data_IF_342993026446
#
_entry.id   IF_342993026446
#
_cell.length_a   1.000
_cell.length_b   1.000
_cell.length_c   1.000
_cell.angle_alpha   90.00
_cell.angle_beta   90.00
_cell.angle_gamma   90.00
#
_symmetry.space_group_name_H-M   'P 1'
#
loop_
_entity.id
_entity.type
_entity.pdbx_description
1 polymer ?
#
# COMPACT_ATOMS: atom_id res chain seq x y z
N UNK A 1 63.30 29.26 -22.94
CA UNK A 1 62.41 28.94 -24.27
C UNK A 1 62.31 26.91 -23.51
N UNK A 2 63.52 27.03 -22.95
CA UNK A 2 63.56 25.56 -22.51
C UNK A 2 61.99 24.74 -21.34
N UNK A 3 62.11 26.01 -20.29
CA UNK A 3 60.93 25.41 -19.49
C UNK A 3 59.58 25.44 -19.26
N UNK A 4 59.00 25.84 -21.12
CA UNK A 4 57.49 26.51 -21.17
C UNK A 4 57.37 24.80 -22.18
N UNK A 5 58.45 24.10 -22.51
CA UNK A 5 58.39 22.72 -23.93
C UNK A 5 57.96 21.45 -22.49
N UNK A 6 58.20 21.83 -20.89
CA UNK A 6 57.99 21.07 -20.59
C UNK A 6 56.53 21.34 -19.95
N UNK A 7 56.03 22.43 -19.80
CA UNK A 7 54.67 22.62 -18.98
C UNK A 7 54.17 22.51 -20.47
N UNK A 8 54.11 22.11 -21.79
CA UNK A 8 53.49 21.66 -22.81
C UNK A 8 52.88 20.41 -22.93
N UNK A 9 54.38 19.78 -22.40
CA UNK A 9 53.87 17.94 -22.57
C UNK A 9 53.62 17.87 -21.41
N UNK A 10 53.47 18.37 -19.85
CA UNK A 10 52.70 17.56 -18.85
C UNK A 10 51.00 18.01 -18.98
N UNK A 11 50.82 19.42 -19.79
CA UNK A 11 49.20 19.54 -19.83
C UNK A 11 48.66 18.74 -20.92
N UNK A 12 49.60 18.13 -22.22
CA UNK A 12 49.28 17.07 -23.20
C UNK A 12 48.92 15.82 -22.30
N UNK A 13 50.02 15.32 -21.70
CA UNK A 13 49.73 14.11 -20.91
C UNK A 13 48.37 14.07 -20.09
N UNK A 14 48.27 15.25 -19.26
CA UNK A 14 47.31 15.31 -18.58
C UNK A 14 45.77 15.10 -19.49
N UNK A 15 45.84 16.08 -20.60
CA UNK A 15 44.79 15.59 -21.20
C UNK A 15 44.23 14.91 -22.11
N UNK A 16 45.23 13.97 -22.25
CA UNK A 16 45.33 12.65 -22.86
C UNK A 16 44.96 11.66 -22.21
N UNK A 17 45.10 11.41 -20.91
CA UNK A 17 44.84 10.57 -19.67
C UNK A 17 43.81 11.14 -19.57
N UNK A 18 42.85 12.21 -19.78
CA UNK A 18 41.38 12.63 -18.99
C UNK A 18 40.92 11.79 -20.62
N UNK A 19 40.77 11.95 -21.59
CA UNK A 19 40.63 11.77 -23.06
C UNK A 19 40.73 9.93 -22.69
N UNK A 20 41.39 8.99 -22.30
CA UNK A 20 41.55 7.56 -21.82
C UNK A 20 40.89 7.55 -20.98
N UNK A 21 40.50 8.11 -19.73
CA UNK A 21 39.71 8.17 -18.40
C UNK A 21 38.28 8.06 -18.62
N UNK A 22 37.94 9.01 -19.83
CA UNK A 22 36.77 8.97 -20.18
C UNK A 22 36.47 7.96 -21.17
N UNK A 23 37.05 7.74 -22.06
CA UNK A 23 37.00 5.97 -22.90
C UNK A 23 37.02 4.73 -22.28
N UNK A 24 37.45 4.97 -20.63
CA UNK A 24 37.22 3.48 -19.84
C UNK A 24 35.62 3.85 -19.47
N UNK A 25 34.78 4.39 -20.26
CA UNK A 25 33.55 4.25 -20.60
C UNK A 25 32.83 2.93 -20.26
N UNK A 26 31.87 2.77 -19.05
CA UNK A 26 31.34 1.15 -18.29
C UNK A 26 30.94 0.72 -19.22
N UNK A 27 31.56 -0.06 -19.60
CA UNK A 27 31.34 -1.66 -20.15
C UNK A 27 30.60 -2.19 -19.18
N UNK A 28 29.53 -2.11 -19.16
CA UNK A 28 28.35 -2.87 -18.16
C UNK A 28 27.74 -4.08 -18.90
N UNK A 29 28.85 -4.95 -18.65
CA UNK A 29 28.67 -6.18 -19.44
C UNK A 29 26.84 -6.59 -19.00
N UNK A 30 26.58 -7.20 -20.14
CA UNK A 30 24.55 -6.97 -20.40
C UNK A 30 24.74 -8.21 -18.98
N UNK A 31 23.34 -7.93 -18.16
CA UNK A 31 23.14 -9.00 -17.39
C UNK A 31 21.92 -9.12 -17.54
N UNK A 32 21.46 -10.43 -17.31
CA UNK A 32 19.76 -10.90 -16.79
C UNK A 32 19.13 -9.93 -16.17
N UNK A 33 18.27 -9.73 -16.55
CA UNK A 33 17.46 -8.66 -15.27
C UNK A 33 15.95 -9.02 -15.58
N UNK A 34 15.10 -8.54 -14.61
CA UNK A 34 13.48 -8.40 -14.36
C UNK A 34 12.96 -6.97 -15.05
N UNK A 35 12.22 -7.10 -16.46
CA UNK A 35 11.11 -6.16 -16.59
C UNK A 35 9.47 -6.01 -15.79
N UNK A 36 9.26 -4.93 -15.26
CA UNK A 36 8.19 -5.09 -14.82
C UNK A 36 7.32 -4.02 -15.70
N UNK A 37 6.08 -4.37 -15.62
CA UNK A 37 5.32 -3.33 -16.26
C UNK A 37 3.63 -3.20 -15.66
N UNK A 38 2.99 -2.39 -15.72
CA UNK A 38 2.29 -2.00 -14.61
C UNK A 38 0.60 -1.97 -15.79
N UNK A 39 -0.38 -1.93 -15.40
CA UNK A 39 -1.84 -1.53 -15.57
C UNK A 39 -2.92 -1.38 -14.36
N UNK A 40 -2.73 0.28 -14.37
CA UNK A 40 -2.34 1.30 -14.82
C UNK A 40 -0.79 1.46 -14.92
N UNK A 41 -0.89 2.59 -15.65
CA UNK A 41 0.52 2.70 -16.26
C UNK A 41 0.82 3.71 -14.38
N UNK A 42 2.39 3.55 -13.88
CA UNK A 42 2.75 3.57 -12.40
C UNK A 42 2.16 4.97 -12.94
N UNK A 43 2.24 5.92 -13.31
CA UNK A 43 1.93 7.36 -12.92
C UNK A 43 0.40 7.65 -12.36
N UNK A 44 -0.56 6.38 -13.07
CA UNK A 44 -1.89 6.58 -12.66
C UNK A 44 -2.43 5.61 -11.65
N UNK A 45 -1.15 4.61 -10.95
CA UNK A 45 -1.23 4.11 -9.84
C UNK A 45 -2.00 4.78 -8.57
N UNK A 46 -2.79 4.51 -8.00
CA UNK A 46 -3.44 5.27 -6.51
C UNK A 46 -3.31 4.42 -5.83
N UNK A 47 -3.39 4.46 -4.15
CA UNK A 47 -3.30 3.96 -3.47
C UNK A 47 -4.71 3.34 -2.88
N UNK A 48 -5.19 2.11 -2.57
CA UNK A 48 -6.52 1.70 -1.79
C UNK A 48 -7.23 3.35 -0.93
N UNK A 49 -8.33 3.08 -1.36
CA UNK A 49 -9.59 4.42 -1.01
C UNK A 49 -10.53 3.40 -0.45
N UNK A 50 -11.07 3.06 0.94
CA UNK A 50 -12.53 2.66 1.21
C UNK A 50 -13.47 3.46 0.98
N UNK A 51 -13.37 4.64 0.95
CA UNK A 51 -14.37 5.39 0.81
C UNK A 51 -14.86 6.03 -0.62
N UNK A 52 -14.06 5.47 -1.76
CA UNK A 52 -13.84 5.48 -2.90
C UNK A 52 -15.00 5.46 -3.39
N UNK A 53 -15.90 6.80 -4.52
CA UNK A 53 -16.98 6.90 -5.00
C UNK A 53 -17.65 5.82 -6.24
N UNK A 54 -16.24 5.24 -6.71
CA UNK A 54 -16.08 3.97 -7.68
C UNK A 54 -15.46 3.01 -7.24
N UNK A 55 -15.72 1.37 -7.10
CA UNK A 55 -14.97 0.39 -7.11
C UNK A 55 -13.60 0.91 -7.74
N UNK A 56 -12.49 0.75 -7.21
CA UNK A 56 -11.38 0.40 -7.02
C UNK A 56 -10.59 -0.62 -7.72
N UNK A 57 -10.06 -0.97 -8.86
CA UNK A 57 -9.55 -2.01 -9.29
C UNK A 57 -7.66 -2.40 -8.72
N UNK A 58 -7.27 -3.86 -8.40
CA UNK A 58 -6.02 -4.03 -8.20
C UNK A 58 -5.29 -3.51 -9.44
N UNK A 59 -3.66 -3.37 -9.32
CA UNK A 59 -3.16 -3.19 -10.00
C UNK A 59 -2.67 -4.46 -10.68
N UNK A 60 -2.50 -4.36 -11.92
CA UNK A 60 -1.58 -5.42 -12.88
C UNK A 60 -0.05 -5.21 -12.52
N UNK A 61 0.15 -6.46 -12.14
CA UNK A 61 1.81 -6.45 -12.35
C UNK A 61 2.27 -7.32 -12.77
N UNK A 62 3.18 -7.07 -14.07
CA UNK A 62 3.56 -8.24 -15.03
C UNK A 62 5.30 -8.07 -15.07
N UNK A 63 6.02 -9.26 -14.05
CA UNK A 63 7.07 -9.17 -14.29
C UNK A 63 7.93 -10.01 -15.25
N UNK A 64 8.51 -9.81 -16.31
CA UNK A 64 9.36 -10.21 -17.66
C UNK A 64 10.22 -10.72 -17.18
N UNK A 65 10.65 -11.99 -17.19
CA UNK A 65 12.72 -12.28 -16.95
C UNK A 65 13.47 -12.40 -18.50
N UNK A 66 14.19 -11.78 -18.54
CA UNK A 66 14.89 -11.43 -19.73
C UNK A 66 16.80 -11.61 -19.48
N UNK A 67 17.31 -12.60 -20.52
CA UNK A 67 18.73 -12.51 -20.57
C UNK A 67 19.19 -11.06 -20.75
N UNK A 68 20.45 -11.61 -21.18
CA UNK A 68 21.46 -10.39 -21.16
C UNK A 68 21.39 -9.47 -22.69
N UNK A 69 20.79 -10.28 -23.85
CA UNK A 69 20.07 -10.11 -25.27
C UNK A 69 18.88 -9.66 -25.43
N UNK A 70 17.86 -9.82 -23.93
CA UNK A 70 16.50 -8.96 -23.70
C UNK A 70 15.98 -9.73 -24.28
N UNK A 71 16.44 -11.47 -24.68
CA UNK A 71 15.34 -12.30 -24.50
C UNK A 71 14.82 -12.69 -23.55
N UNK A 72 13.01 -13.72 -23.92
CA UNK A 72 12.69 -13.85 -22.83
C UNK A 72 13.31 -15.44 -21.99
N UNK A 73 13.57 -15.25 -20.69
CA UNK A 73 13.91 -16.11 -20.06
C UNK A 73 13.30 -17.67 -19.64
N UNK A 74 12.85 -19.01 -20.89
CA UNK A 74 11.78 -19.85 -20.45
C UNK A 74 11.86 -20.42 -19.52
N UNK A 75 10.93 -21.30 -18.96
CA UNK A 75 10.99 -22.36 -18.27
C UNK A 75 11.58 -22.13 -16.47
N UNK A 76 11.08 -20.47 -15.91
CA UNK A 76 11.73 -20.00 -14.95
C UNK A 76 10.92 -20.09 -13.53
N UNK A 77 11.18 -19.99 -12.33
CA UNK A 77 10.45 -19.74 -11.11
C UNK A 77 10.69 -18.75 -10.88
N UNK A 78 9.88 -17.88 -10.70
CA UNK A 78 9.77 -16.24 -10.07
C UNK A 78 9.32 -16.20 -8.82
N UNK A 79 10.11 -16.19 -7.95
CA UNK A 79 9.87 -15.99 -6.42
C UNK A 79 9.80 -14.59 -6.49
N UNK A 80 8.38 -13.75 -5.60
CA UNK A 80 8.18 -12.59 -5.64
C UNK A 80 7.50 -12.39 -4.45
N UNK A 81 8.81 -10.92 -3.47
CA UNK A 81 8.32 -10.27 -2.58
C UNK A 81 8.05 -8.90 -2.73
N UNK A 82 6.64 -8.46 -1.97
CA UNK A 82 6.03 -7.10 -2.49
C UNK A 82 6.22 -6.27 -1.07
N UNK A 83 7.65 -5.69 -0.68
CA UNK A 83 7.47 -4.92 0.32
C UNK A 83 6.54 -3.27 0.36
N UNK A 84 5.92 -3.56 1.52
CA UNK A 84 5.56 -2.02 1.55
C UNK A 84 5.85 -0.61 2.27
N UNK A 85 5.52 0.54 1.51
CA UNK A 85 6.61 1.76 1.62
C UNK A 85 7.17 1.96 3.62
N UNK A 86 8.26 2.15 3.92
CA UNK A 86 9.36 2.21 5.22
C UNK A 86 7.98 2.84 6.34
N UNK A 87 7.84 2.82 7.44
CA UNK A 87 7.38 3.16 8.95
C UNK A 87 7.42 4.81 8.64
N UNK A 88 6.48 5.98 8.73
CA UNK A 88 7.24 7.50 8.82
C UNK A 88 5.87 7.84 9.64
N UNK A 89 6.49 7.91 11.12
CA UNK A 89 5.77 8.38 12.32
C UNK A 89 5.50 9.59 11.91
N UNK A 90 5.57 10.76 11.63
CA UNK A 90 5.14 11.54 11.35
C UNK A 90 3.73 12.34 9.96
N UNK A 91 4.33 11.41 8.99
CA UNK A 91 3.30 11.59 8.27
C UNK A 91 2.77 10.07 7.34
N UNK A 92 2.22 9.18 8.62
CA UNK A 92 1.73 8.30 8.11
C UNK A 92 0.58 7.97 7.18
N UNK A 93 0.28 6.43 6.35
CA UNK A 93 -0.82 6.07 5.30
C UNK A 93 -2.19 5.92 6.18
N UNK A 94 -2.98 6.06 5.20
CA UNK A 94 -4.37 5.62 6.01
C UNK A 94 -4.17 3.96 6.88
N UNK A 95 -3.59 3.08 6.50
CA UNK A 95 -2.90 1.69 6.87
C UNK A 95 -1.83 1.94 8.24
N UNK A 96 -1.57 2.85 8.78
CA UNK A 96 -0.35 2.73 9.66
C UNK A 96 0.88 1.28 9.60
N UNK A 97 -0.33 0.38 10.38
CA UNK A 97 -0.06 -1.05 10.66
C UNK A 97 0.65 -1.77 9.49
N UNK A 98 0.46 -1.49 8.19
CA UNK A 98 1.07 -2.19 7.21
C UNK A 98 1.84 -1.58 6.80
N UNK A 99 2.74 -0.19 7.29
CA UNK A 99 4.08 0.32 6.71
C UNK A 99 4.75 -0.61 7.46
N UNK A 100 6.05 -0.94 6.33
CA UNK A 100 7.23 -1.46 6.72
C UNK A 100 6.82 -2.84 7.08
N UNK A 101 6.11 -3.19 6.32
CA UNK A 101 5.55 -4.92 6.38
C UNK A 101 5.67 -5.76 5.02
N UNK A 102 5.51 -6.68 5.04
CA UNK A 102 5.23 -7.49 3.52
C UNK A 102 3.90 -7.36 3.23
N UNK A 103 3.67 -7.22 1.78
CA UNK A 103 2.26 -7.51 1.63
C UNK A 103 2.02 -8.59 1.05
N UNK A 104 3.05 -9.48 0.24
CA UNK A 104 2.89 -10.48 -0.71
C UNK A 104 4.19 -11.43 -0.83
N UNK A 105 3.95 -12.60 -0.62
CA UNK A 105 5.29 -13.77 -0.69
C UNK A 105 4.72 -14.59 -1.81
N UNK A 106 5.09 -15.06 -2.61
CA UNK A 106 4.99 -15.81 -3.67
C UNK A 106 6.00 -16.84 -4.53
N UNK A 107 5.71 -18.00 -5.04
CA UNK A 107 6.84 -18.71 -5.83
C UNK A 107 5.56 -19.29 -6.86
N UNK A 108 6.16 -18.84 -7.80
CA UNK A 108 5.24 -19.21 -9.52
C UNK A 108 5.85 -19.87 -10.10
N UNK A 109 5.67 -20.94 -11.11
CA UNK A 109 6.01 -21.39 -12.16
C UNK A 109 5.89 -20.30 -13.87
N UNK A 110 6.77 -20.14 -14.59
CA UNK A 110 6.69 -19.18 -15.11
C UNK A 110 7.10 -20.15 -16.81
N UNK A 111 6.38 -20.58 -17.12
CA UNK A 111 7.14 -21.49 -18.22
C UNK A 111 7.53 -20.73 -19.36
N UNK A 112 7.07 -19.56 -19.44
CA UNK A 112 7.17 -18.03 -20.75
C UNK A 112 8.05 -16.78 -20.07
N UNK A 113 8.34 -17.41 -18.87
CA UNK A 113 9.52 -16.22 -18.26
C UNK A 113 8.57 -15.13 -17.81
N UNK A 114 7.15 -15.13 -17.73
CA UNK A 114 6.52 -14.24 -17.36
C UNK A 114 5.46 -14.53 -15.98
N UNK A 115 5.47 -13.84 -14.85
CA UNK A 115 4.31 -13.67 -14.13
C UNK A 115 4.00 -12.59 -13.89
N UNK A 116 2.98 -13.12 -14.26
CA UNK A 116 1.13 -11.54 -13.95
C UNK A 116 0.40 -11.88 -12.89
N UNK A 117 0.09 -10.81 -11.81
CA UNK A 117 -0.57 -10.67 -10.47
C UNK A 117 -1.18 -9.47 -10.98
N UNK A 118 -2.42 -9.79 -10.16
CA UNK A 118 -3.08 -8.29 -10.12
C UNK A 118 -3.04 -7.50 -8.41
N UNK A 119 -2.74 -6.89 -7.79
CA UNK A 119 -2.54 -6.92 -6.41
C UNK A 119 -3.19 -5.31 -5.82
N UNK A 120 -3.72 -5.24 -4.94
CA UNK A 120 -4.15 -4.00 -4.48
C UNK A 120 -3.33 -3.33 -3.41
N UNK A 121 -2.86 -2.17 -3.79
CA UNK A 121 -1.73 -1.46 -3.15
C UNK A 121 -2.40 -0.40 -1.85
N UNK A 122 -1.90 -0.79 -0.51
CA UNK A 122 -3.43 -0.14 0.12
C UNK A 122 -2.96 1.35 0.60
N UNK A 123 -1.61 1.16 0.47
CA UNK A 123 -0.79 2.58 1.13
C UNK A 123 -0.41 3.74 0.14
N UNK A 124 -0.08 4.81 0.03
CA UNK A 124 1.02 5.33 -0.81
C UNK A 124 2.27 4.89 -0.54
N UNK A 125 3.19 5.80 -1.53
CA UNK A 125 4.88 5.44 -1.07
C UNK A 125 5.49 4.61 -1.49
N UNK A 126 6.76 3.84 -2.10
CA UNK A 126 7.40 3.75 -2.73
C UNK A 126 8.01 1.68 -2.22
N UNK A 127 7.03 1.27 -3.06
CA UNK A 127 7.55 -0.38 -3.01
C UNK A 127 8.63 -0.86 -3.60
N UNK A 128 9.40 -1.83 -2.75
CA UNK A 128 10.11 -2.88 -2.95
C UNK A 128 9.32 -3.91 -3.78
N UNK A 129 9.70 -4.39 -5.00
CA UNK A 129 9.55 -5.76 -5.54
C UNK A 129 10.96 -6.56 -5.36
N UNK A 130 10.80 -7.11 -4.65
CA UNK A 130 12.00 -8.55 -4.48
C UNK A 130 11.56 -9.40 -5.38
N UNK A 131 12.55 -9.58 -6.14
CA UNK A 131 12.03 -10.81 -7.61
C UNK A 131 13.64 -11.19 -7.59
N UNK A 132 13.22 -12.58 -7.54
CA UNK A 132 14.45 -13.96 -7.42
C UNK A 132 13.84 -14.65 -8.82
N UNK A 133 14.67 -14.95 -9.82
CA UNK A 133 14.69 -16.04 -10.77
C UNK A 133 15.45 -17.07 -10.57
N UNK A 134 14.72 -18.06 -10.94
CA UNK A 134 15.82 -19.66 -11.11
C UNK A 134 15.42 -20.54 -12.19
N UNK A 135 16.04 -21.16 -12.69
CA UNK A 135 16.07 -22.05 -13.98
C UNK A 135 14.93 -23.04 -12.90
N UNK A 136 13.65 -23.63 -13.86
CA UNK A 136 12.74 -24.81 -13.52
C UNK A 136 13.54 -25.87 -13.60
N UNK A 137 14.14 -26.04 -14.52
CA UNK A 137 15.29 -27.15 -15.32
C UNK A 137 17.01 -27.11 -14.99
N UNK A 138 17.37 -27.41 -13.85
CA UNK A 138 19.07 -27.02 -13.28
C UNK A 138 19.54 -26.94 -14.62
N UNK A 139 20.59 -25.99 -13.98
CA UNK A 139 21.79 -25.45 -15.16
C UNK A 139 21.68 -24.61 -16.74
N UNK A 140 20.16 -24.04 -16.39
CA UNK A 140 19.73 -23.58 -17.89
C UNK A 140 20.32 -22.05 -18.29
N UNK A 141 20.56 -21.94 -16.65
CA UNK A 141 21.05 -20.16 -16.23
C UNK A 141 21.36 -19.69 -15.05
N UNK A 142 22.03 -19.11 -14.77
CA UNK A 142 22.37 -18.87 -13.59
C UNK A 142 21.19 -18.65 -12.50
N UNK A 143 20.90 -18.39 -11.34
CA UNK A 143 19.96 -17.30 -10.92
C UNK A 143 20.19 -16.72 -10.25
N UNK A 144 19.56 -15.47 -10.33
CA UNK A 144 19.33 -13.67 -9.98
C UNK A 144 17.88 -13.65 -9.30
N UNK A 145 19.07 -12.58 -8.63
CA UNK A 145 17.87 -11.72 -7.56
C UNK A 145 18.23 -9.83 -8.07
N UNK A 146 16.76 -9.09 -7.88
CA UNK A 146 16.41 -8.36 -9.04
C UNK A 146 15.78 -7.20 -7.71
N UNK A 147 15.52 -6.21 -6.94
CA UNK A 147 15.06 -5.51 -6.20
C UNK A 147 14.37 -3.99 -7.61
N UNK A 148 13.21 -4.05 -7.69
CA UNK A 148 12.59 -3.49 -8.32
C UNK A 148 11.60 -2.41 -7.33
N UNK A 149 11.54 -1.27 -7.69
CA UNK A 149 10.84 0.31 -7.14
C UNK A 149 9.21 0.29 -7.96
N UNK A 150 8.55 0.14 -6.88
CA UNK A 150 6.97 1.00 -7.45
C UNK A 150 6.85 2.03 -6.88
N UNK A 151 6.42 3.03 -7.16
CA UNK A 151 5.95 4.17 -6.86
C UNK A 151 4.56 4.51 -6.61
N UNK A 152 4.06 4.38 -5.72
CA UNK A 152 2.20 4.88 -5.78
C UNK A 152 2.46 6.28 -5.30
N UNK A 153 1.12 7.56 -5.73
CA UNK A 153 1.62 8.72 -5.41
C UNK A 153 -0.13 8.08 -4.93
N UNK A 154 0.03 9.33 -3.62
CA UNK A 154 -1.20 9.55 -3.29
C UNK A 154 -1.71 10.32 -3.63
N UNK A 155 -3.74 10.43 -3.59
CA UNK A 155 -4.52 11.31 -4.35
C UNK A 155 -4.60 12.75 -4.39
N UNK A 156 -3.93 13.55 -5.27
CA UNK A 156 -4.44 14.56 -5.20
C UNK A 156 -5.40 15.59 -4.44
N UNK A 157 -6.40 14.79 -4.63
CA UNK A 157 -7.83 15.40 -4.10
C UNK A 157 -7.61 15.37 -2.35
N UNK A 158 -6.43 14.10 -1.65
CA UNK A 158 -6.34 14.68 -0.52
C UNK A 158 -5.80 15.80 0.21
N UNK A 159 -4.86 16.14 -0.82
CA UNK A 159 -4.05 17.52 -0.34
C UNK A 159 -4.55 18.31 -0.47
N UNK A 160 -5.47 18.66 -1.33
CA UNK A 160 -6.50 19.70 -1.88
C UNK A 160 -7.39 20.10 -0.14
N UNK A 161 -8.11 18.64 0.44
CA UNK A 161 -9.03 18.63 1.44
C UNK A 161 -8.23 18.98 2.85
N UNK A 162 -6.99 18.27 2.97
CA UNK A 162 -5.79 18.59 3.79
C UNK A 162 -5.37 20.55 3.79
N UNK A 163 -5.11 21.27 2.86
CA UNK A 163 -5.19 22.59 2.29
C UNK A 163 -6.19 23.67 3.09
N UNK A 164 -7.52 22.95 2.22
CA UNK A 164 -8.76 23.70 2.94
C UNK A 164 -9.21 23.78 4.07
N UNK A 165 -9.02 22.19 4.78
CA UNK A 165 -9.20 22.36 6.51
C UNK A 165 -7.95 23.13 7.54
N UNK A 166 -6.64 23.30 6.77
CA UNK A 166 -5.60 23.91 7.45
C UNK A 166 -5.84 25.09 7.25
N UNK A 167 -6.44 25.54 6.02
CA UNK A 167 -7.11 26.94 5.96
C UNK A 167 -7.73 27.30 6.78
N UNK A 168 -8.87 26.95 7.37
CA UNK A 168 -10.27 27.16 8.33
C UNK A 168 -9.41 27.12 9.91
N UNK A 169 -8.59 25.85 9.99
CA UNK A 169 -7.99 26.05 11.24
C UNK A 169 -7.69 27.49 11.99
N UNK A 170 -6.36 27.78 10.86
CA UNK A 170 -5.77 28.91 10.80
C UNK A 170 -6.78 29.89 11.14
N UNK A 171 -7.84 29.97 10.16
CA UNK A 171 -8.91 31.32 10.26
C UNK A 171 -9.45 31.10 11.52
N UNK A 172 -9.78 30.18 12.26
CA UNK A 172 -10.44 29.91 13.60
C UNK A 172 -9.38 30.31 14.05
N UNK A 173 -8.36 30.10 14.45
CA UNK A 173 -7.26 30.17 15.54
C UNK A 173 -7.27 31.58 15.43
N UNK A 174 -6.84 32.55 14.40
CA UNK A 174 -7.04 33.61 13.95
C UNK A 174 -7.77 34.71 14.54
N UNK A 175 -9.04 34.23 14.44
CA UNK A 175 -10.45 34.86 14.80
C UNK A 175 -10.19 34.81 15.56
N UNK A 176 -9.86 33.87 16.53
CA UNK A 176 -9.69 33.61 18.16
C UNK A 176 -8.67 34.36 18.86
N UNK A 177 -7.26 34.56 18.24
CA UNK A 177 -6.47 35.30 19.09
C UNK A 177 -6.55 36.96 18.77
N UNK A 178 -7.22 37.22 17.79
CA UNK A 178 -7.73 38.76 17.17
C UNK A 178 -9.07 39.05 18.48
N UNK A 179 -10.05 38.49 18.72
CA UNK A 179 -10.94 38.67 19.86
C UNK A 179 -10.24 39.02 21.07
N UNK A 180 -9.86 37.76 21.54
CA UNK A 180 -8.92 37.45 22.84
C UNK A 180 -7.77 38.92 22.97
N UNK A 181 -7.17 39.51 22.17
CA UNK A 181 -6.46 40.61 21.89
C UNK A 181 -6.99 41.57 21.55
N UNK A 182 -8.53 41.71 21.28
CA UNK A 182 -9.05 42.73 21.65
C UNK A 182 -9.07 43.54 23.03
N UNK A 183 -8.33 44.67 23.45
CA UNK A 183 -8.32 45.17 24.67
C UNK A 183 -10.21 45.84 24.76
N UNK A 184 -10.84 45.09 25.37
CA UNK A 184 -12.10 45.51 25.93
C UNK A 184 -11.95 45.96 27.37
N UNK A 185 -12.20 47.33 27.63
CA UNK A 185 -12.23 48.10 28.88
C UNK A 185 -12.62 46.79 30.50
N UNK A 186 -12.18 46.07 31.11
CA UNK A 186 -13.02 45.50 31.93
C UNK A 186 -13.85 46.08 33.16
N UNK A 187 -15.18 45.64 33.25
CA UNK A 187 -15.98 46.68 33.79
C UNK A 187 -15.62 46.03 35.57
N UNK A 188 -15.98 47.19 36.09
CA UNK A 188 -15.63 46.78 37.86
C UNK A 188 -16.46 45.57 38.43
N UNK A 189 -15.49 44.44 38.65
CA UNK A 189 -16.12 42.99 39.00
C UNK A 189 -16.31 42.31 37.74
N UNK A 190 -15.40 42.52 36.73
CA UNK A 190 -15.66 41.53 35.60
C UNK A 190 -14.34 40.78 35.38
N UNK A 191 -14.24 39.21 35.47
CA UNK A 191 -12.55 38.65 35.24
C UNK A 191 -11.81 38.63 34.22
N UNK A 192 -12.94 38.83 32.76
CA UNK A 192 -12.22 38.95 31.07
C UNK A 192 -13.73 39.62 30.85
N UNK A 193 -13.06 39.80 29.33
CA UNK A 193 -13.91 41.12 28.32
C UNK A 193 -15.58 40.11 28.04
N UNK A 194 -16.78 40.99 27.77
CA UNK A 194 -17.55 40.01 27.14
C UNK A 194 -17.82 39.00 25.81
N UNK A 195 -16.94 40.09 25.33
CA UNK A 195 -16.54 38.96 23.99
C UNK A 195 -15.58 37.45 24.27
N UNK A 196 -14.47 38.14 25.13
CA UNK A 196 -13.93 36.64 25.27
C UNK A 196 -15.03 36.05 25.92
N UNK A 197 -15.40 36.40 27.40
CA UNK A 197 -16.51 35.14 28.08
C UNK A 197 -17.39 34.88 26.58
N UNK A 198 -18.39 35.36 25.72
CA UNK A 198 -18.95 34.71 24.61
C UNK A 198 -18.53 33.63 23.98
N UNK A 199 -16.97 33.91 23.21
CA UNK A 199 -16.15 33.36 22.65
C UNK A 199 -16.07 31.73 23.54
N UNK A 200 -15.58 32.12 24.58
CA UNK A 200 -15.22 30.89 25.62
C UNK A 200 -16.23 30.14 25.62
N UNK A 201 -17.78 30.98 25.91
CA UNK A 201 -19.15 29.98 25.90
C UNK A 201 -19.81 29.56 24.82
N UNK A 202 -19.36 30.27 23.96
CA UNK A 202 -19.65 29.13 22.37
C UNK A 202 -18.79 27.81 22.12
N UNK A 203 -17.33 28.38 22.60
CA UNK A 203 -16.32 27.16 22.15
C UNK A 203 -16.97 25.78 23.39
N UNK A 204 -17.18 26.37 24.53
CA UNK A 204 -17.57 25.08 25.24
C UNK A 204 -18.76 24.52 24.79
N UNK A 205 -19.49 24.88 24.25
CA UNK A 205 -20.94 24.49 23.93
C UNK A 205 -20.30 23.44 22.75
N UNK A 206 -19.86 24.27 21.04
CA UNK A 206 -19.31 23.08 20.65
C UNK A 206 -18.41 22.33 20.57
N UNK A 207 -17.73 22.89 21.56
CA UNK A 207 -16.64 21.12 22.41
C UNK A 207 -17.72 20.28 22.55
N UNK A 208 -18.65 20.43 23.66
CA UNK A 208 -19.45 19.42 24.17
C UNK A 208 -20.30 18.86 23.41
N UNK A 209 -20.46 19.48 22.00
CA UNK A 209 -22.03 19.07 21.30
C UNK A 209 -20.76 18.02 20.20
N UNK A 210 -19.59 18.38 19.72
CA UNK A 210 -18.81 17.92 19.00
C UNK A 210 -18.46 16.40 20.15
N UNK A 211 -17.98 16.73 21.21
CA UNK A 211 -18.12 15.31 21.90
C UNK A 211 -19.20 14.65 22.35
N UNK A 212 -20.64 14.94 22.57
CA UNK A 212 -21.68 14.19 22.25
C UNK A 212 -22.12 13.04 20.77
N UNK A 213 -21.41 14.62 19.90
CA UNK A 213 -21.50 13.62 18.08
C UNK A 213 -20.65 12.82 17.93
N UNK A 214 -19.29 12.77 18.59
CA UNK A 214 -18.30 11.74 18.35
C UNK A 214 -18.66 10.54 19.37
N UNK A 215 -19.25 10.73 20.99
CA UNK A 215 -19.20 9.71 21.73
C UNK A 215 -20.58 8.94 20.88
N UNK A 216 -21.70 9.74 20.45
CA UNK A 216 -22.85 9.09 19.75
C UNK A 216 -22.22 8.26 18.59
N UNK A 217 -21.19 9.04 17.56
CA UNK A 217 -20.90 8.72 16.76
C UNK A 217 -20.23 7.21 16.41
N UNK A 218 -19.19 7.37 17.80
CA UNK A 218 -18.22 6.06 18.42
C UNK A 218 -19.03 4.87 19.27
N UNK A 219 -20.07 5.28 19.41
CA UNK A 219 -20.89 4.28 20.11
C UNK A 219 -21.93 3.52 18.76
N UNK A 220 -22.05 4.34 18.24
CA UNK A 220 -22.63 3.80 16.81
C UNK A 220 -21.70 3.18 15.82
N UNK A 221 -20.66 3.44 15.63
CA UNK A 221 -19.33 2.51 15.07
C UNK A 221 -19.05 1.78 15.76
N UNK A 222 -19.07 1.65 17.22
CA UNK A 222 -18.46 0.23 17.83
C UNK A 222 -20.62 -0.35 17.66
N UNK A 223 -21.50 -0.29 17.79
CA UNK A 223 -22.69 -1.15 17.68
C UNK A 223 -22.18 -1.56 16.23
N UNK A 224 -22.29 -0.94 15.30
CA UNK A 224 -21.97 -1.57 13.82
C UNK A 224 -20.73 -2.37 13.89
N UNK A 225 -19.93 -2.65 14.86
CA UNK A 225 -18.92 -3.34 15.07
C UNK A 225 -19.21 -4.74 15.19
N UNK A 226 -20.26 -4.73 15.81
CA UNK A 226 -20.98 -6.33 16.52
C UNK A 226 -22.34 -6.50 15.66
N UNK A 227 -23.03 -5.39 15.23
CA UNK A 227 -23.75 -6.13 13.82
C UNK A 227 -23.34 -7.47 12.85
N UNK A 228 -23.45 -8.35 13.38
CA UNK A 228 -23.84 -9.17 12.05
C UNK A 228 -24.90 -8.43 11.28
N UNK A 229 -23.95 -8.18 9.95
CA UNK A 229 -24.94 -8.32 8.70
C UNK A 229 -25.10 -9.81 8.26
N UNK A 230 -26.25 -10.33 8.19
CA UNK A 230 -26.68 -11.16 7.60
C UNK A 230 -25.48 -11.57 6.62
N UNK A 231 -24.93 -12.51 6.75
CA UNK A 231 -23.66 -12.68 5.31
C UNK A 231 -25.24 -12.67 4.36
N UNK A 232 -24.83 -12.24 3.25
CA UNK A 232 -25.81 -12.80 2.15
C UNK A 232 -25.38 -14.14 1.90
N UNK A 233 -26.35 -15.03 1.72
CA UNK A 233 -25.96 -16.17 2.49
C UNK A 233 -24.90 -16.98 1.00
N UNK A 234 -24.37 -16.51 0.06
CA UNK A 234 -23.71 -16.71 -1.14
C UNK A 234 -23.07 -18.29 -0.68
N UNK A 235 -23.44 -18.93 -0.76
CA UNK A 235 -23.24 -20.88 -0.84
C UNK A 235 -21.34 -20.87 -1.09
N UNK A 236 -20.62 -20.57 -0.21
CA UNK A 236 -19.36 -20.46 -0.49
C UNK A 236 -18.84 -22.10 -0.73
N UNK A 237 -18.12 -22.44 -2.11
CA UNK A 237 -17.49 -23.21 -2.70
C UNK A 237 -16.66 -23.93 -1.16
N UNK A 238 -16.75 -25.53 -1.71
CA UNK A 238 -16.10 -26.05 -0.37
C UNK A 238 -14.69 -26.04 -0.47
N UNK A 239 -13.86 -26.15 0.58
CA UNK A 239 -12.25 -25.72 0.39
C UNK A 239 -11.79 -26.82 0.01
N UNK A 240 -12.36 -28.33 -0.58
CA UNK A 240 -11.77 -29.00 -1.20
C UNK A 240 -13.05 -29.87 -2.18
N UNK A 241 -12.61 -29.89 -3.05
CA UNK A 241 -13.82 -30.89 -4.19
C UNK A 241 -12.91 -32.28 -5.37
N UNK A 242 -13.58 -33.25 -5.13
CA UNK A 242 -13.12 -34.31 -6.28
C UNK A 242 -14.34 -34.34 -7.31
N UNK A 243 -13.73 -34.12 -8.49
CA UNK A 243 -14.48 -33.75 -9.55
C UNK A 243 -13.78 -34.45 -10.49
N UNK A 244 -14.02 -35.10 -11.81
CA UNK A 244 -13.81 -35.75 -12.85
C UNK A 244 -12.21 -36.47 -12.74
N UNK A 245 -11.86 -37.17 -11.75
CA UNK A 245 -9.99 -37.21 -11.79
C UNK A 245 -9.60 -36.38 -11.18
N UNK A 246 -9.85 -34.99 -10.85
CA UNK A 246 -9.29 -34.54 -10.08
C UNK A 246 -9.91 -33.99 -8.28
N UNK A 247 -8.58 -34.01 -7.45
CA UNK A 247 -8.93 -33.71 -6.12
C UNK A 247 -8.00 -31.90 -6.08
N UNK A 248 -8.92 -31.30 -5.83
CA UNK A 248 -8.44 -29.97 -5.54
C UNK A 248 -8.82 -29.03 -3.89
N UNK A 249 -7.81 -29.09 -3.44
CA UNK A 249 -7.57 -28.35 -1.95
C UNK A 249 -7.33 -27.35 -1.34
N UNK A 250 -7.80 -26.33 -0.69
CA UNK A 250 -7.25 -25.29 -0.59
C UNK A 250 -7.14 -25.13 0.75
N UNK A 251 -5.60 -25.29 1.70
CA UNK A 251 -5.47 -25.31 2.55
C UNK A 251 -4.27 -24.18 3.44
N UNK A 252 -4.68 -23.90 4.29
CA UNK A 252 -3.72 -22.84 4.89
C UNK A 252 -4.55 -21.89 6.37
N UNK A 253 -4.01 -20.56 6.58
CA UNK A 253 -4.84 -19.89 7.32
C UNK A 253 -6.48 -19.26 7.37
N UNK A 254 -7.49 -19.70 8.01
CA UNK A 254 -8.67 -19.44 8.02
C UNK A 254 -8.75 -17.89 9.04
N UNK A 255 -8.02 -17.76 9.73
CA UNK A 255 -7.79 -16.25 10.45
C UNK A 255 -6.66 -15.70 10.19
N UNK A 256 -6.30 -14.47 10.09
CA UNK A 256 -5.49 -13.67 9.59
C UNK A 256 -5.89 -12.44 10.40
N UNK A 257 -4.63 -11.35 10.58
CA UNK A 257 -4.72 -10.50 11.36
C UNK A 257 -4.50 -8.98 10.50
N UNK A 258 -5.32 -8.09 10.64
CA UNK A 258 -4.50 -6.79 9.60
C UNK A 258 -3.11 -6.56 9.76
N UNK A 259 -2.11 -6.61 8.58
CA UNK A 259 -0.67 -6.31 8.69
C UNK A 259 0.46 -7.42 9.14
N UNK A 260 -0.53 -8.86 8.70
CA UNK A 260 0.26 -9.75 9.03
C UNK A 260 -0.23 -10.93 7.83
N UNK A 261 0.92 -11.40 7.64
CA UNK A 261 1.00 -12.42 6.49
C UNK A 261 0.24 -13.67 7.20
N UNK A 262 -0.70 -14.05 6.54
CA UNK A 262 -1.71 -15.08 6.61
C UNK A 262 -0.80 -16.47 5.35
N UNK A 263 -1.26 -17.31 5.82
CA UNK A 263 -0.39 -18.68 4.38
C UNK A 263 -1.50 -19.06 4.01
N UNK A 264 -1.32 -19.55 2.95
CA UNK A 264 -2.18 -20.06 1.75
C UNK A 264 -1.68 -21.01 0.75
N UNK A 265 -2.23 -22.33 0.49
CA UNK A 265 -2.10 -23.28 0.12
C UNK A 265 -3.06 -23.84 -0.57
N UNK A 266 -2.70 -24.43 -2.18
CA UNK A 266 -3.27 -25.09 -2.50
C UNK A 266 -2.91 -26.34 -3.12
N UNK A 267 -3.48 -27.39 -3.14
CA UNK A 267 -3.16 -28.50 -3.50
C UNK A 267 -3.68 -29.18 -4.92
N UNK A 268 -3.26 -30.15 -6.07
CA UNK A 268 -3.81 -30.61 -6.69
C UNK A 268 -3.62 -32.07 -7.19
N UNK A 269 -4.54 -33.15 -7.06
CA UNK A 269 -4.00 -34.65 -6.80
C UNK A 269 -5.01 -35.62 -7.74
N UNK A 270 -4.39 -36.41 -8.32
CA UNK A 270 -5.38 -37.70 -9.63
C UNK A 270 -6.03 -38.49 -8.40
N UNK A 271 -7.12 -38.14 -8.26
CA UNK A 271 -7.77 -39.04 -7.79
C UNK A 271 -7.99 -40.04 -7.76
N UNK A 272 -7.41 -41.05 -8.91
CA UNK A 272 -7.04 -42.16 -8.71
C UNK A 272 -6.08 -42.82 -8.48
N UNK A 273 -4.44 -42.17 -9.17
CA UNK A 273 -3.25 -42.28 -8.28
C UNK A 273 -3.23 -41.77 -7.31
N UNK A 274 -3.70 -40.96 -6.89
CA UNK A 274 -3.29 -40.20 -5.93
C UNK A 274 -1.51 -38.49 -5.90
N UNK A 275 -1.55 -39.39 -7.36
CA UNK A 275 -0.20 -38.42 -7.77
C UNK A 275 -0.50 -36.79 -7.92
N UNK A 276 0.66 -36.01 -7.75
CA UNK A 276 0.24 -34.82 -8.07
C UNK A 276 0.07 -34.13 -9.65
N UNK A 277 -1.01 -33.39 -9.59
CA UNK A 277 -0.91 -32.62 -11.11
C UNK A 277 -0.37 -31.38 -11.27
N UNK A 278 0.67 -31.58 -11.80
CA UNK A 278 1.50 -30.22 -12.77
C UNK A 278 0.63 -28.90 -13.81
N UNK A 279 -0.28 -30.35 -14.87
CA UNK A 279 -0.75 -29.68 -15.97
C UNK A 279 -1.88 -28.75 -15.89
N UNK A 280 -1.88 -28.03 -14.82
CA UNK A 280 -3.56 -27.44 -14.77
C UNK A 280 -3.23 -26.11 -14.54
N UNK A 281 -4.17 -25.02 -15.48
CA UNK A 281 -4.11 -23.99 -15.35
C UNK A 281 -5.16 -22.94 -14.18
N UNK A 282 -4.48 -22.40 -13.35
CA UNK A 282 -5.20 -21.93 -11.74
C UNK A 282 -5.22 -20.38 -12.35
N UNK A 283 -6.82 -19.97 -10.93
CA UNK A 283 -6.99 -18.74 -11.39
C UNK A 283 -7.18 -18.48 -9.29
N UNK A 284 -6.49 -17.56 -9.32
CA UNK A 284 -6.89 -17.41 -7.28
C UNK A 284 -6.90 -16.30 -8.05
N UNK A 285 -8.37 -15.90 -6.53
CA UNK A 285 -8.87 -14.43 -6.32
C UNK A 285 -8.61 -14.54 -4.87
N UNK A 286 -8.25 -13.55 -4.11
CA UNK A 286 -8.45 -12.88 -2.44
C UNK A 286 -9.91 -12.02 -2.96
N UNK A 287 -10.89 -12.28 -2.44
CA UNK A 287 -12.33 -11.09 -3.02
C UNK A 287 -12.61 -10.97 -1.15
N UNK A 288 -12.83 -9.31 -0.74
CA UNK A 288 -12.73 -9.20 0.45
C UNK A 288 -14.87 -8.99 0.34
N UNK A 289 -15.65 -9.72 1.30
CA UNK A 289 -16.95 -10.18 0.78
C UNK A 289 -18.17 -8.76 1.63
N UNK A 290 -17.42 -7.91 1.96
CA UNK A 290 -18.44 -7.22 2.53
C UNK A 290 -18.73 -5.79 1.30
N UNK A 291 -18.10 -5.97 -0.27
CA UNK A 291 -18.09 -5.01 -1.07
C UNK A 291 -18.08 -5.82 -2.11
N UNK A 292 -17.44 -7.38 -2.17
CA UNK A 292 -17.28 -8.15 -3.47
C UNK A 292 -16.07 -7.70 -4.25
N UNK A 293 -15.16 -6.97 -3.63
CA UNK A 293 -14.06 -6.31 -3.85
C UNK A 293 -12.71 -7.32 -4.21
N UNK A 294 -12.39 -7.55 -5.57
CA UNK A 294 -10.92 -8.29 -5.46
C UNK A 294 -9.44 -7.77 -5.20
N UNK A 295 -8.77 -7.93 -4.42
CA UNK A 295 -7.80 -7.93 -3.51
C UNK A 295 -6.45 -8.07 -4.16
N UNK A 296 -6.64 -9.36 -4.84
CA UNK A 296 -5.73 -9.95 -5.17
C UNK A 296 -6.35 -11.24 -6.23
N UNK A 297 -5.54 -11.13 -7.47
CA UNK A 297 -5.69 -11.74 -8.78
C UNK A 297 -4.34 -12.40 -9.03
N UNK A 298 -4.09 -14.00 -9.03
CA UNK A 298 -2.85 -14.64 -9.68
C UNK A 298 -3.70 -15.43 -10.99
N UNK A 299 -2.90 -15.88 -12.45
CA UNK A 299 -3.07 -17.00 -12.99
C UNK A 299 -2.13 -17.53 -13.33
N UNK A 300 -1.89 -18.50 -13.35
CA UNK A 300 -0.80 -19.30 -13.67
C UNK A 300 -1.24 -21.13 -13.09
N UNK A 301 0.19 -21.88 -13.16
CA UNK A 301 0.16 -23.30 -13.73
C UNK A 301 0.95 -23.40 -11.52
N UNK A 302 0.58 -24.72 -11.10
CA UNK A 302 1.02 -25.34 -10.13
C UNK A 302 2.97 -26.01 -10.05
N UNK A 303 3.31 -25.79 -8.65
CA UNK A 303 4.66 -26.40 -9.09
C UNK A 303 4.88 -28.23 -9.40
N UNK A 304 5.58 -28.76 -9.39
CA UNK A 304 5.92 -30.07 -10.03
C UNK A 304 5.67 -31.47 -8.81
N UNK A 305 5.01 -30.66 -7.40
CA UNK A 305 4.16 -31.23 -6.47
C UNK A 305 2.47 -30.95 -6.28
N UNK A 306 2.22 -30.15 -7.84
CA UNK A 306 0.88 -29.96 -8.07
C UNK A 306 0.38 -28.74 -6.60
N UNK A 307 1.10 -28.39 -6.00
CA UNK A 307 0.82 -27.42 -5.52
C UNK A 307 1.34 -25.69 -5.67
N UNK A 308 0.53 -24.52 -5.12
CA UNK A 308 0.74 -23.45 -5.33
C UNK A 308 0.63 -23.08 -3.70
N UNK A 309 1.57 -21.94 -3.14
CA UNK A 309 1.92 -21.63 -1.95
C UNK A 309 2.35 -20.48 -2.06
N UNK A 310 1.71 -19.03 -1.19
CA UNK A 310 1.80 -17.59 -1.10
C UNK A 310 1.00 -17.59 0.14
N UNK A 311 1.82 -16.20 0.88
CA UNK A 311 1.60 -15.57 2.00
C UNK A 311 1.10 -13.94 1.34
N UNK A 312 -0.32 -14.33 2.23
CA UNK A 312 -0.50 -12.13 1.65
C UNK A 312 -0.75 -11.83 3.15
N UNK A 313 -0.45 -10.38 2.85
CA UNK A 313 -1.24 -9.90 4.10
C UNK A 313 -2.53 -8.78 3.86
N UNK A 314 -3.70 -9.01 4.35
CA UNK A 314 -5.08 -8.20 4.60
C UNK A 314 -4.44 -6.64 5.08
N UNK A 315 -4.92 -5.67 4.98
CA UNK A 315 -4.91 -4.54 4.78
C UNK A 315 -6.10 -3.84 6.02
N UNK A 316 -7.55 -4.63 5.33
CA UNK A 316 -8.89 -3.93 6.51
C UNK A 316 -9.11 -5.30 7.28
N UNK A 317 -9.81 -5.18 8.09
CA UNK A 317 -10.46 -6.01 8.98
C UNK A 317 -11.93 -6.99 8.14
N UNK A 318 -11.79 -6.48 6.97
CA UNK A 318 -13.38 -7.44 6.55
C UNK A 318 -12.76 -8.49 6.18
N UNK A 319 -13.90 -9.75 6.20
CA UNK A 319 -13.84 -10.86 5.63
C UNK A 319 -13.23 -11.50 4.33
N UNK A 320 -12.75 -12.22 4.17
CA UNK A 320 -11.75 -12.39 2.48
C UNK A 320 -12.61 -13.93 2.48
N UNK A 321 -12.99 -14.02 0.68
CA UNK A 321 -12.95 -15.67 0.34
C UNK A 321 -11.69 -15.31 -0.63
N UNK A 322 -11.28 -16.61 -0.50
CA UNK A 322 -9.99 -16.99 -1.56
C UNK A 322 -10.57 -18.21 -2.30
N UNK A 323 -11.05 -17.95 -3.77
CA UNK A 323 -11.57 -18.63 -4.48
C UNK A 323 -10.51 -18.89 -5.39
N UNK A 324 -10.56 -20.53 -5.62
CA UNK A 324 -9.33 -20.71 -6.67
C UNK A 324 -10.23 -21.57 -7.63
N UNK A 325 -10.24 -21.27 -8.91
CA UNK A 325 -11.02 -21.79 -9.88
C UNK A 325 -9.81 -22.71 -10.96
N UNK A 326 -9.58 -24.03 -11.10
CA UNK A 326 -8.83 -24.91 -11.73
C UNK A 326 -9.25 -25.04 -13.40
N UNK A 327 -8.34 -24.86 -14.67
CA UNK A 327 -8.87 -25.72 -15.45
C UNK A 327 -7.66 -25.76 -16.66
N UNK A 328 -8.60 -27.36 -17.59
CA UNK A 328 -7.22 -27.85 -18.25
C UNK A 328 -6.22 -26.72 -18.86
N UNK A 329 -5.24 -26.70 -18.99
CA UNK A 329 -4.13 -26.23 -19.84
C UNK A 329 -4.41 -26.75 -21.18
N UNK A 330 -4.33 -25.54 -22.17
CA UNK A 330 -4.60 -25.72 -23.22
C UNK A 330 -3.62 -26.87 -23.97
N UNK A 331 -3.98 -27.93 -24.63
CA UNK A 331 -2.98 -28.88 -25.07
C UNK A 331 -3.00 -29.98 -24.06
N UNK A 332 -2.86 -30.24 -22.69
CA UNK A 332 -2.99 -31.33 -21.92
C UNK A 332 -4.31 -32.51 -22.39
N UNK A 333 -3.32 -33.33 -21.89
CA UNK A 333 -3.90 -34.66 -22.56
C UNK A 333 -5.43 -34.74 -21.49
N UNK A 334 -5.65 -34.20 -19.97
CA UNK A 334 -6.24 -34.41 -19.11
C UNK A 334 -7.64 -33.19 -19.66
N UNK A 335 -8.82 -33.51 -19.40
CA UNK A 335 -10.12 -32.56 -20.33
C UNK A 335 -11.10 -32.99 -19.05
N UNK A 336 -11.39 -32.03 -18.50
CA UNK A 336 -12.32 -31.68 -17.28
C UNK A 336 -12.80 -30.31 -17.54
N UNK A 337 -14.46 -30.36 -16.61
CA UNK A 337 -14.91 -28.96 -16.94
C UNK A 337 -13.99 -28.27 -15.38
N UNK A 338 -14.48 -27.02 -15.45
CA UNK A 338 -13.95 -26.16 -14.34
C UNK A 338 -14.13 -26.47 -12.94
N UNK A 339 -13.06 -26.54 -11.88
CA UNK A 339 -13.52 -26.64 -10.92
C UNK A 339 -13.05 -25.83 -9.69
N UNK A 340 -14.39 -25.47 -9.20
CA UNK A 340 -14.17 -24.12 -8.12
C UNK A 340 -14.31 -24.97 -6.50
N UNK A 341 -12.99 -23.80 -5.79
CA UNK A 341 -12.64 -24.24 -4.20
C UNK A 341 -12.82 -22.95 -3.78
N UNK A 342 -13.51 -22.85 -2.71
CA UNK A 342 -13.28 -21.59 -1.58
C UNK A 342 -13.09 -22.33 -0.23
N UNK A 343 -12.18 -20.85 0.11
CA UNK A 343 -12.25 -20.60 1.65
C UNK A 343 -12.63 -19.41 2.22
N UNK A 344 -13.18 -19.28 3.48
CA UNK A 344 -13.15 -17.90 4.05
C UNK A 344 -11.85 -17.22 5.15
N UNK A 345 -11.53 -16.69 4.92
CA UNK A 345 -10.42 -16.10 5.94
C UNK A 345 -11.29 -14.86 6.97
N UNK A 346 -11.56 -15.07 8.40
CA UNK A 346 -12.11 -14.38 8.84
C UNK A 346 -10.29 -13.31 9.36
N UNK A 347 -10.45 -11.94 9.15
CA UNK A 347 -9.55 -11.26 9.33
C UNK A 347 -9.91 -10.06 11.10
N UNK A 348 -8.95 -10.09 11.50
CA UNK A 348 -9.02 -9.78 13.07
C UNK A 348 -8.40 -8.24 12.56
N UNK A 349 -9.39 -7.40 12.85
CA UNK A 349 -9.18 -5.41 12.64
C UNK A 349 -8.12 -5.82 13.57
N UNK A 350 -7.32 -4.28 13.74
CA UNK A 350 -6.31 -3.87 14.38
C UNK A 350 -6.27 -2.44 14.47
N UNK A 351 -7.06 -1.46 15.36
CA UNK A 351 -6.98 -0.27 15.43
C UNK A 351 -5.90 0.72 15.37
N UNK A 352 -6.35 2.02 15.00
CA UNK A 352 -4.87 2.63 14.56
C UNK A 352 -4.11 2.67 16.10
N UNK A 353 -2.97 2.87 16.20
CA UNK A 353 -1.99 2.88 17.46
C UNK A 353 -2.56 4.75 17.99
N UNK A 354 -3.06 5.13 19.54
CA UNK A 354 -3.36 6.24 20.16
C UNK A 354 -2.15 6.93 19.84
N UNK A 355 -0.84 6.88 19.39
CA UNK A 355 0.01 7.70 19.15
C UNK A 355 -0.07 8.35 17.81
N UNK A 356 -0.21 7.74 16.83
CA UNK A 356 -0.93 8.43 15.69
C UNK A 356 -1.72 9.48 15.77
N UNK A 357 -3.08 8.92 16.32
CA UNK A 357 -3.95 10.26 16.89
C UNK A 357 -3.58 11.06 17.35
N UNK A 358 -2.48 10.90 18.41
CA UNK A 358 -1.96 12.26 18.59
C UNK A 358 -1.50 13.12 18.34
N UNK A 359 -0.41 12.60 17.65
CA UNK A 359 0.21 13.52 16.21
C UNK A 359 -1.06 13.97 15.24
N UNK A 360 -1.95 13.56 15.03
CA UNK A 360 -2.89 14.24 13.89
C UNK A 360 -3.30 15.23 14.71
N UNK A 361 -4.19 14.93 16.50
CA UNK A 361 -4.19 16.05 17.00
C UNK A 361 -3.20 16.96 17.26
N UNK A 362 -2.13 16.90 17.37
CA UNK A 362 -1.11 17.80 17.86
C UNK A 362 -1.03 18.70 16.55
N UNK A 363 -1.19 18.33 14.86
CA UNK A 363 -0.91 19.06 14.15
C UNK A 363 -2.08 19.73 13.83
N UNK A 364 -3.42 19.67 13.95
CA UNK A 364 -4.39 20.10 13.79
C UNK A 364 -4.52 21.51 14.66
N UNK A 365 -4.00 21.37 16.65
CA UNK A 365 -3.70 22.03 17.07
C UNK A 365 -2.85 23.15 17.36
N UNK A 366 -1.94 22.35 16.75
CA UNK A 366 -0.81 23.56 15.64
C UNK A 366 -1.22 24.63 14.82
N UNK A 367 -2.29 24.43 14.28
CA UNK A 367 -2.70 25.57 12.91
C UNK A 367 -3.36 26.34 13.99
N UNK A 368 -4.44 25.38 14.66
CA UNK A 368 -4.80 26.72 15.47
C UNK A 368 -4.53 27.51 16.12
N UNK A 369 -2.98 27.15 17.25
CA UNK A 369 -2.50 28.04 18.30
C UNK A 369 -1.82 28.93 17.25
N UNK A 370 -1.10 28.59 16.05
CA UNK A 370 -0.68 29.64 15.00
C UNK A 370 -1.11 30.53 14.51
N UNK A 371 -2.40 30.44 14.24
CA UNK A 371 -3.40 31.55 14.25
C UNK A 371 -3.73 32.55 14.79
N UNK A 372 -4.04 31.87 16.03
CA UNK A 372 -4.17 32.41 17.01
C UNK A 372 -3.06 33.23 17.89
N UNK A 373 -1.93 32.93 17.44
CA UNK A 373 -0.52 33.65 18.20
C UNK A 373 -0.51 34.72 17.41
N UNK A 374 -0.80 34.96 15.16
CA UNK A 374 -0.98 35.35 14.39
C UNK A 374 -1.88 36.36 14.90
N UNK A 375 -2.88 36.05 15.55
CA UNK A 375 -4.26 37.04 15.61
C UNK A 375 -3.76 38.04 16.78
N UNK A 376 -3.72 37.75 17.97
CA UNK A 376 -2.42 37.98 19.21
C UNK A 376 -1.37 39.41 19.22
N UNK A 377 -0.73 38.66 18.08
CA UNK A 377 0.19 39.47 17.46
C UNK A 377 -0.33 40.53 16.68
N UNK A 378 -1.21 40.62 16.19
CA UNK A 378 -1.45 41.71 15.41
C UNK A 378 -2.54 42.72 16.04
N UNK A 379 -3.45 42.18 17.00
CA UNK A 379 -3.66 43.21 18.21
C UNK A 379 -3.01 44.13 19.47
N UNK A 380 -1.60 43.42 19.33
CA UNK A 380 -0.45 43.81 19.99
C UNK A 380 -0.16 44.83 19.51
N UNK A 381 0.26 44.83 18.13
CA UNK A 381 0.74 45.55 17.28
C UNK A 381 -0.09 47.33 17.14
N UNK A 382 -1.61 46.57 17.24
CA UNK A 382 -2.47 47.73 16.55
C UNK A 382 -2.24 48.70 18.19
N UNK A 383 -2.17 48.39 18.98
CA UNK A 383 -2.59 48.99 20.26
C UNK A 383 -1.23 50.39 19.85
N UNK A 384 -1.27 51.80 19.62
CA UNK A 384 -0.35 52.72 19.98
C UNK A 384 0.38 53.07 21.14
N UNK A 385 1.51 52.81 20.93
CA UNK A 385 2.24 53.73 22.09
C UNK A 385 1.44 54.76 22.52
N UNK A 386 0.65 55.06 24.25
CA UNK A 386 0.22 56.49 24.12
C UNK A 386 1.33 57.19 24.24
N UNK A 387 1.80 58.23 23.03
CA UNK A 387 2.79 59.16 23.75
C UNK A 387 2.45 59.42 24.84
N UNK A 388 3.31 59.58 26.03
CA UNK A 388 3.60 60.17 27.32
C UNK A 388 3.88 61.89 26.90
N UNK A 389 3.08 62.63 27.16
CA UNK A 389 2.88 64.09 27.61
C UNK A 389 3.60 64.30 28.65
#
# INVERSE_FOLDING_TARGET
MKKYRLFGVISAVCITLSILYSFVGNSQTPTSRVLLFTNPPLERILPFEAEAEKPQSPVTLTLQAVDAAGKHLENTKISLQILTPPRNPWLTTDFPIVEGTKLLQMNANAPDGKLEIQQMLPIRGNYQLMVNVSPLVTNTFAPYQQTLNLNVHENPIKYKYFVVIAAILLSLGLLGGWVIGGQEELQQGEIAPQSVRLLLSALTVVAIVTLLVINISAEVAEAHGSEHHPSSTEVIAPSSQKSQGLEISLNGDKNATVGKLANLALQLKDTASGQPIADVALEVKAIATEHNLTIFDYKGIPDEQGKLTWQEQFFDGSPHKIEVEATPLPGSNRQFAPVKVAQEVEVKAIAPPIYIRLIGLFYFTAFVGIGMAIGLLIQHRRTPQARGN
#
